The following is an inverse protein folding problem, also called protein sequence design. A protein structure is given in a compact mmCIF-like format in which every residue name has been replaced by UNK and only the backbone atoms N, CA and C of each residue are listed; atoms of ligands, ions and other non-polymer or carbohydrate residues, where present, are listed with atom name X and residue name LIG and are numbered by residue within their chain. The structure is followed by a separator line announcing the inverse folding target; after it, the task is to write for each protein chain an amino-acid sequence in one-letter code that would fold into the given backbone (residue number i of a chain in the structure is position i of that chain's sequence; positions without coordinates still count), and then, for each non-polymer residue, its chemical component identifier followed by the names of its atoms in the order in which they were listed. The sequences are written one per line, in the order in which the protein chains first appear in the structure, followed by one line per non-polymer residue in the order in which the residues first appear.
data_IF_388238446067
#
_entry.id   IF_388238446067
#
_cell.length_a   1.000
_cell.length_b   1.000
_cell.length_c   1.000
_cell.angle_alpha   90.00
_cell.angle_beta   90.00
_cell.angle_gamma   90.00
#
_symmetry.space_group_name_H-M   'P 1'
#
loop_
_entity.id
_entity.type
_entity.pdbx_description
1 polymer ?
#
# COMPACT_ATOMS: atom_id res chain seq x y z
N UNK A 1 -1.80 -2.78 30.30
CA UNK A 1 -0.32 -2.02 29.60
C UNK A 1 -0.43 -1.07 28.50
N UNK A 2 0.01 0.06 28.40
CA UNK A 2 -0.02 0.75 26.88
C UNK A 2 1.17 0.38 26.16
N UNK A 3 0.14 0.31 24.66
CA UNK A 3 0.98 -0.19 23.23
C UNK A 3 2.32 0.99 23.19
N UNK A 4 3.61 0.22 22.71
CA UNK A 4 4.43 0.62 22.96
C UNK A 4 4.19 2.57 22.09
N UNK A 5 4.82 3.32 22.43
CA UNK A 5 4.54 4.52 21.37
C UNK A 5 5.12 4.71 19.96
N UNK A 6 6.12 3.90 19.79
CA UNK A 6 6.22 3.78 18.60
C UNK A 6 5.63 3.01 18.00
N UNK A 7 4.79 2.39 18.27
CA UNK A 7 3.92 1.42 17.66
C UNK A 7 2.35 1.90 17.28
N UNK A 8 1.99 2.83 18.41
CA UNK A 8 0.66 3.69 18.51
C UNK A 8 0.22 4.11 16.97
N UNK A 9 0.64 4.86 16.23
CA UNK A 9 0.95 5.63 15.03
C UNK A 9 0.33 4.40 13.73
N UNK A 10 1.12 3.01 13.94
CA UNK A 10 0.38 2.04 13.20
C UNK A 10 -0.73 1.33 13.83
N UNK A 11 -0.75 1.08 14.67
CA UNK A 11 -2.34 0.71 15.22
C UNK A 11 -3.11 1.76 15.09
N UNK A 12 -2.99 2.86 15.21
CA UNK A 12 -3.90 3.96 14.78
C UNK A 12 -4.85 3.96 13.22
N UNK A 13 -3.69 3.76 12.68
CA UNK A 13 -3.35 3.71 11.08
C UNK A 13 -4.20 2.43 10.86
N UNK A 14 -4.04 1.28 11.02
CA UNK A 14 -5.14 0.21 10.77
C UNK A 14 -6.38 0.13 11.33
N UNK A 15 -6.39 0.67 12.75
CA UNK A 15 -7.69 0.96 12.99
C UNK A 15 -8.61 1.40 12.44
N UNK A 16 -8.38 3.10 12.13
CA UNK A 16 -9.15 3.69 10.83
C UNK A 16 -9.37 3.39 9.99
N UNK A 17 -8.49 2.34 9.05
CA UNK A 17 -8.65 2.36 8.03
C UNK A 17 -9.77 0.86 7.91
N UNK A 18 -9.16 -0.26 8.87
CA UNK A 18 -10.23 -1.22 9.05
C UNK A 18 -11.30 -1.17 9.32
N UNK A 19 -11.65 0.11 10.06
CA UNK A 19 -13.02 0.34 10.63
C UNK A 19 -13.43 1.19 9.57
N UNK A 20 -13.25 2.09 8.45
CA UNK A 20 -13.66 2.51 7.35
C UNK A 20 -13.75 1.76 6.30
N UNK A 21 -13.26 0.40 6.51
CA UNK A 21 -13.25 -0.38 5.43
C UNK A 21 -14.72 -1.11 5.63
N UNK A 22 -15.10 -1.65 7.09
CA UNK A 22 -16.44 -2.17 7.67
C UNK A 22 -17.49 -1.38 7.64
N UNK A 23 -16.99 0.13 7.73
CA UNK A 23 -18.46 0.83 7.03
C UNK A 23 -18.71 0.71 5.89
N UNK A 24 -17.66 1.03 4.62
CA UNK A 24 -18.31 0.88 3.34
C UNK A 24 -18.59 -0.17 2.92
N UNK A 25 -18.28 -1.65 3.40
CA UNK A 25 -18.75 -2.82 3.18
C UNK A 25 -19.96 -3.33 3.56
N UNK A 26 -20.36 -2.88 4.75
CA UNK A 26 -21.59 -3.22 5.35
C UNK A 26 -22.80 -3.01 4.57
N UNK A 27 -23.01 -1.90 3.93
CA UNK A 27 -24.06 -1.67 3.58
C UNK A 27 -24.21 -2.19 1.92
N UNK A 28 -23.76 -3.07 1.26
CA UNK A 28 -23.41 -3.37 0.29
C UNK A 28 -24.32 -4.59 -0.09
N UNK A 29 -24.74 -4.54 -1.22
CA UNK A 29 -25.97 -5.32 -1.98
C UNK A 29 -25.17 -6.49 -2.16
N UNK A 30 -25.10 -7.95 -2.71
CA UNK A 30 -24.72 -8.81 -2.78
C UNK A 30 -24.20 -8.53 -4.16
N UNK A 31 -24.34 -8.04 -5.64
CA UNK A 31 -24.20 -7.69 -6.76
C UNK A 31 -22.76 -6.48 -6.32
N UNK A 32 -22.50 -5.87 -5.32
CA UNK A 32 -21.94 -4.68 -5.50
C UNK A 32 -20.37 -5.13 -5.47
N UNK A 33 -20.29 -6.39 -4.00
CA UNK A 33 -19.40 -7.40 -3.98
C UNK A 33 -18.39 -7.85 -4.83
N UNK A 34 -18.93 -8.11 -6.30
CA UNK A 34 -18.35 -8.48 -7.36
C UNK A 34 -17.61 -7.17 -8.24
N UNK A 35 -17.68 -5.93 -7.56
CA UNK A 35 -17.55 -4.68 -8.66
C UNK A 35 -15.73 -4.92 -8.41
N UNK A 36 -15.13 -4.65 -10.10
CA UNK A 36 -13.77 -5.05 -9.68
C UNK A 36 -13.41 -3.46 -9.43
N UNK A 37 -12.11 -3.93 -8.81
CA UNK A 37 -10.61 -2.67 -8.14
C UNK A 37 -10.07 -2.65 -9.06
N UNK A 38 -9.54 -1.25 -8.52
CA UNK A 38 -7.81 -0.89 -9.42
C UNK A 38 -6.94 -2.21 -8.62
N UNK A 39 -6.94 -2.77 -8.21
CA UNK A 39 -5.94 -4.34 -7.93
C UNK A 39 -6.43 -4.99 -9.24
N UNK A 40 -5.54 -5.47 -9.78
CA UNK A 40 -5.50 -6.14 -10.66
C UNK A 40 -6.41 -7.61 -10.76
N UNK A 41 -7.44 -8.08 -11.20
CA UNK A 41 -7.88 -9.40 -10.77
C UNK A 41 -8.98 -9.26 -9.73
N UNK A 42 -9.05 -8.44 -8.87
CA UNK A 42 -9.40 -8.22 -7.77
C UNK A 42 -10.62 -7.70 -7.85
N UNK A 43 -11.83 -8.27 -7.28
CA UNK A 43 -13.10 -7.53 -6.79
C UNK A 43 -12.96 -6.94 -5.43
N UNK A 44 -14.36 -6.30 -5.23
CA UNK A 44 -14.45 -5.69 -3.69
C UNK A 44 -14.38 -7.32 -2.55
N UNK A 45 -14.76 -8.00 -3.16
CA UNK A 45 -15.10 -9.06 -2.12
C UNK A 45 -13.34 -9.32 -1.80
N UNK A 46 -12.76 -9.50 -3.28
CA UNK A 46 -10.99 -9.78 -2.95
C UNK A 46 -10.26 -9.28 -1.92
N UNK A 47 -10.62 -8.02 -2.38
CA UNK A 47 -9.45 -7.01 -1.67
C UNK A 47 -10.20 -7.35 0.16
N UNK A 48 -11.48 -7.18 0.37
CA UNK A 48 -11.95 -7.67 1.93
C UNK A 48 -11.17 -9.04 2.27
N UNK A 49 -10.91 -10.18 1.72
CA UNK A 49 -11.21 -11.20 1.66
C UNK A 49 -9.27 -11.25 1.83
N UNK A 50 -8.47 -10.38 1.14
CA UNK A 50 -7.14 -10.04 1.36
C UNK A 50 -6.96 -9.65 2.62
N UNK A 51 -7.75 -8.53 3.10
CA UNK A 51 -7.34 -7.96 4.38
C UNK A 51 -7.75 -8.81 5.42
N UNK A 52 -8.94 -9.51 5.72
CA UNK A 52 -9.02 -10.91 6.80
C UNK A 52 -7.99 -11.93 6.59
N UNK A 53 -6.95 -12.30 5.49
CA UNK A 53 -6.87 -13.10 5.45
C UNK A 53 -5.22 -12.98 6.18
N UNK A 54 -4.57 -11.40 5.66
CA UNK A 54 -3.37 -11.18 6.17
C UNK A 54 -3.41 -10.99 7.79
N UNK A 55 -4.40 -10.52 8.20
CA UNK A 55 -4.99 -9.79 9.74
C UNK A 55 -5.14 -10.64 10.32
N UNK A 56 -5.93 -12.47 9.87
CA UNK A 56 -6.05 -13.71 10.54
C UNK A 56 -3.93 -14.10 10.81
N UNK A 57 -3.39 -14.22 9.71
CA UNK A 57 -2.06 -14.57 9.83
C UNK A 57 -1.22 -14.44 10.79
N UNK A 58 -1.85 -12.70 10.85
CA UNK A 58 -0.74 -11.63 12.00
C UNK A 58 -1.35 -11.95 13.25
N UNK A 59 -2.37 -12.69 13.62
CA UNK A 59 -3.03 -13.10 14.45
C UNK A 59 -2.47 -14.68 14.86
N UNK A 60 -1.96 -15.45 13.99
CA UNK A 60 -1.65 -16.61 14.54
C UNK A 60 -2.09 -17.71 13.84
N UNK A 61 -3.58 -17.58 12.94
CA UNK A 61 -4.29 -18.25 12.51
C UNK A 61 -3.59 -19.18 11.37
N UNK A 62 -3.93 -20.39 10.85
CA UNK A 62 -3.59 -21.37 9.77
C UNK A 62 -3.76 -20.97 8.79
N UNK A 63 -2.68 -20.90 8.21
CA UNK A 63 -3.50 -20.25 6.06
C UNK A 63 -3.99 -21.49 5.51
N UNK A 64 -5.44 -21.20 5.13
CA UNK A 64 -6.14 -22.03 4.15
C UNK A 64 -5.71 -23.17 3.98
N UNK A 65 -6.32 -24.26 4.14
CA UNK A 65 -5.53 -25.55 2.62
C UNK A 65 -6.31 -25.12 1.47
N UNK A 66 -5.71 -24.81 0.44
CA UNK A 66 -6.43 -24.24 -0.75
C UNK A 66 -5.63 -24.22 -1.39
N UNK A 67 -5.73 -24.92 -3.06
CA UNK A 67 -5.52 -25.51 -4.06
C UNK A 67 -5.86 -23.82 -5.37
N UNK A 68 -5.27 -23.10 -5.64
CA UNK A 68 -5.32 -22.22 -6.89
C UNK A 68 -6.16 -22.68 -8.00
N UNK A 69 -6.98 -22.38 -8.32
CA UNK A 69 -7.04 -22.17 -10.13
C UNK A 69 -5.66 -22.05 -10.92
N UNK A 70 -5.75 -22.40 -12.08
CA UNK A 70 -4.16 -22.64 -13.13
C UNK A 70 -4.38 -21.17 -13.85
N UNK A 71 -5.51 -21.00 -14.07
CA UNK A 71 -5.25 -20.23 -14.98
C UNK A 71 -5.87 -18.83 -14.85
N UNK A 72 -5.63 -18.23 -13.61
CA UNK A 72 -5.33 -16.66 -12.92
C UNK A 72 -4.27 -15.70 -13.28
N UNK A 73 -4.65 -15.39 -14.74
CA UNK A 73 -3.61 -14.11 -15.30
C UNK A 73 -2.82 -13.48 -14.58
N UNK A 74 -3.11 -12.67 -13.55
CA UNK A 74 -2.83 -11.24 -12.67
C UNK A 74 -1.90 -12.04 -11.99
N UNK A 75 -2.02 -13.63 -11.56
CA UNK A 75 -0.90 -14.21 -10.25
C UNK A 75 0.34 -15.37 -11.20
N UNK A 76 1.79 -14.26 -11.39
CA UNK A 76 2.46 -13.89 -12.09
C UNK A 76 3.90 -14.48 -11.24
N UNK A 77 4.08 -14.46 -9.78
CA UNK A 77 4.96 -14.47 -8.69
C UNK A 77 4.23 -15.33 -7.99
N UNK A 78 5.67 -16.10 -7.04
CA UNK A 78 5.24 -16.68 -5.83
C UNK A 78 4.64 -15.62 -4.00
N UNK A 79 5.03 -14.67 -4.83
CA UNK A 79 4.20 -13.81 -4.00
C UNK A 79 3.02 -13.38 -3.82
N UNK A 80 2.34 -13.27 -5.18
CA UNK A 80 0.80 -13.28 -5.63
C UNK A 80 0.30 -14.53 -5.09
N UNK A 81 1.36 -15.33 -5.36
CA UNK A 81 0.58 -16.99 -5.23
C UNK A 81 0.16 -16.88 -3.68
N UNK A 82 1.02 -16.60 -2.96
CA UNK A 82 0.95 -16.29 -1.36
C UNK A 82 -0.40 -15.58 -1.09
N UNK A 83 -0.37 -14.50 -1.56
CA UNK A 83 -1.61 -13.87 -1.04
C UNK A 83 -3.17 -13.96 -2.04
N UNK A 84 -3.25 -14.15 -3.17
CA UNK A 84 -3.90 -15.08 -3.58
C UNK A 84 -4.82 -16.40 -3.07
N UNK A 85 -4.27 -17.10 -2.44
CA UNK A 85 -4.38 -17.99 -1.59
C UNK A 85 -5.62 -17.51 -0.41
N UNK A 86 -5.70 -17.00 0.21
CA UNK A 86 -6.63 -16.62 1.20
C UNK A 86 -7.57 -15.75 0.45
N UNK A 87 -7.79 -14.60 -0.54
CA UNK A 87 -8.20 -14.43 -1.55
C UNK A 87 -9.74 -15.30 -2.22
N UNK A 88 -8.91 -16.41 -2.93
CA UNK A 88 -9.63 -17.33 -3.51
C UNK A 88 -10.54 -18.11 -2.92
N UNK A 89 -10.25 -18.69 -1.63
CA UNK A 89 -10.40 -18.96 -0.66
C UNK A 89 -11.75 -18.84 0.02
N UNK A 90 -12.21 -17.08 -0.04
CA UNK A 90 -13.00 -16.30 -0.05
C UNK A 90 -14.49 -16.20 -0.91
N UNK A 91 -13.47 -16.90 -2.02
CA UNK A 91 -14.27 -15.83 -3.10
C UNK A 91 -15.66 -16.38 -3.30
N UNK A 92 -16.33 -17.73 -2.72
CA UNK A 92 -17.52 -18.50 -2.53
C UNK A 92 -18.60 -17.87 -1.48
N UNK A 93 -18.25 -17.24 -0.53
CA UNK A 93 -18.76 -16.29 0.94
C UNK A 93 -19.63 -15.74 0.43
N UNK A 94 -20.66 -15.67 0.96
CA UNK A 94 -21.77 -14.89 0.50
C UNK A 94 -21.25 -13.28 1.22
N UNK A 95 -21.68 -12.29 1.09
CA UNK A 95 -21.96 -10.51 1.40
C UNK A 95 -21.86 -10.44 3.22
N UNK A 96 -22.86 -11.78 3.78
CA UNK A 96 -23.26 -11.38 5.28
C UNK A 96 -21.56 -11.94 6.10
N UNK A 97 -21.40 -13.20 4.93
CA UNK A 97 -20.66 -14.07 5.70
C UNK A 97 -19.04 -13.40 5.55
N UNK A 98 -18.82 -12.50 4.60
CA UNK A 98 -17.79 -11.63 4.63
C UNK A 98 -17.88 -10.55 5.70
N UNK A 99 -19.21 -10.11 6.10
CA UNK A 99 -18.86 -8.94 6.91
C UNK A 99 -18.86 -9.30 8.29
N UNK A 100 -19.49 -10.79 8.48
CA UNK A 100 -19.15 -11.11 9.81
C UNK A 100 -17.45 -11.78 10.55
N UNK A 101 -16.71 -12.03 8.91
CA UNK A 101 -15.74 -12.41 8.94
C UNK A 101 -14.48 -11.30 9.49
N UNK A 102 -14.68 -10.31 8.78
CA UNK A 102 -14.27 -8.86 8.92
C UNK A 102 -14.36 -8.42 10.13
N UNK A 103 -15.56 -8.55 10.65
CA UNK A 103 -16.54 -7.81 12.07
C UNK A 103 -15.07 -8.70 13.31
N UNK A 104 -15.22 -9.71 12.95
CA UNK A 104 -14.73 -10.70 14.11
C UNK A 104 -13.24 -10.55 14.23
N UNK A 105 -13.01 -10.57 12.48
CA UNK A 105 -11.42 -10.32 12.95
C UNK A 105 -10.92 -8.68 13.43
N UNK A 106 -11.83 -7.57 13.04
CA UNK A 106 -11.03 -6.29 13.29
C UNK A 106 -11.64 -6.43 15.09
N UNK A 107 -12.29 -7.64 15.60
CA UNK A 107 -12.22 -7.27 17.16
C UNK A 107 -10.98 -8.26 18.03
N UNK A 108 -10.54 -9.77 17.01
CA UNK A 108 -9.29 -9.92 17.45
C UNK A 108 -8.22 -8.99 17.59
N UNK A 109 -7.93 -8.39 16.35
CA UNK A 109 -6.46 -7.82 15.97
C UNK A 109 -6.39 -6.46 17.10
N UNK A 110 -7.59 -5.77 16.86
CA UNK A 110 -8.02 -4.58 18.29
C UNK A 110 -7.95 -5.34 19.66
N UNK A 111 -8.25 -6.16 20.13
CA UNK A 111 -7.89 -6.72 21.15
C UNK A 111 -6.04 -7.26 21.07
N UNK A 112 -5.80 -7.55 19.97
CA UNK A 112 -3.97 -8.12 20.29
C UNK A 112 -3.41 -6.79 20.38
N UNK A 113 -3.81 -5.90 19.43
CA UNK A 113 -3.09 -4.28 19.33
C UNK A 113 -2.88 -3.82 20.90
N UNK A 114 -4.59 -3.87 21.26
CA UNK A 114 -3.99 -3.16 22.98
C UNK A 114 -3.55 -3.86 23.97
N UNK A 115 -3.00 -5.04 23.44
CA UNK A 115 -2.46 -6.13 24.70
C UNK A 115 -1.21 -6.40 24.35
N UNK A 116 -0.53 -5.59 23.23
CA UNK A 116 0.80 -5.73 22.30
C UNK A 116 1.80 -5.22 23.69
N UNK A 117 2.39 -5.85 23.93
CA UNK A 117 3.42 -5.62 25.13
C UNK A 117 5.11 -5.70 24.87
N UNK A 118 5.39 -6.43 23.51
CA UNK A 118 6.25 -6.35 23.45
C UNK A 118 7.26 -5.15 22.69
N UNK A 119 8.61 -5.38 22.68
CA UNK A 119 9.58 -4.60 21.79
C UNK A 119 9.10 -4.24 20.73
N UNK A 120 9.49 -3.19 20.12
CA UNK A 120 9.19 -2.81 18.61
C UNK A 120 10.20 -3.77 17.47
N UNK A 121 10.97 -4.16 18.12
CA UNK A 121 12.26 -4.47 17.64
C UNK A 121 12.26 -5.93 17.49
N UNK A 122 11.51 -6.53 18.36
CA UNK A 122 11.08 -7.75 18.64
C UNK A 122 10.92 -8.88 17.11
N UNK A 123 11.34 -10.14 17.01
CA UNK A 123 10.96 -10.90 15.97
C UNK A 123 9.79 -11.26 16.14
N UNK A 124 9.13 -11.45 14.32
CA UNK A 124 7.95 -11.59 14.12
C UNK A 124 8.06 -12.42 12.60
N UNK A 125 7.39 -13.55 12.25
CA UNK A 125 7.39 -14.01 11.26
C UNK A 125 6.51 -12.78 9.93
N UNK A 126 7.24 -13.21 9.00
CA UNK A 126 6.06 -12.14 8.01
C UNK A 126 5.72 -13.10 6.68
N UNK A 127 5.10 -12.72 5.99
CA UNK A 127 4.56 -13.18 4.63
C UNK A 127 5.64 -14.08 4.20
N UNK A 128 5.79 -15.88 3.48
CA UNK A 128 6.49 -16.41 2.75
C UNK A 128 7.44 -16.78 4.10
N UNK A 129 7.19 -16.52 5.44
CA UNK A 129 7.81 -16.71 6.23
C UNK A 129 9.51 -16.02 6.73
N UNK A 130 9.16 -15.00 6.38
CA UNK A 130 10.19 -13.89 6.48
C UNK A 130 10.20 -13.52 7.64
N UNK A 131 11.42 -12.99 8.22
CA UNK A 131 11.78 -12.56 9.33
C UNK A 131 11.54 -10.89 9.64
N UNK A 132 10.31 -10.66 9.98
CA UNK A 132 10.76 -8.91 10.46
C UNK A 132 10.42 -8.22 11.59
N UNK A 133 10.70 -7.05 11.89
CA UNK A 133 10.72 -6.44 13.30
C UNK A 133 9.16 -6.04 13.58
N UNK A 134 8.64 -6.36 14.80
CA UNK A 134 7.38 -5.85 15.37
C UNK A 134 6.83 -4.78 14.76
N UNK A 135 7.51 -3.54 14.50
CA UNK A 135 7.43 -2.23 13.86
C UNK A 135 7.19 -2.07 12.63
N UNK A 136 8.28 -2.85 12.17
CA UNK A 136 8.08 -3.30 10.25
C UNK A 136 6.67 -3.97 9.79
N UNK A 137 6.09 -5.37 10.68
CA UNK A 137 5.30 -6.19 10.43
C UNK A 137 4.02 -4.88 10.62
N UNK A 138 3.93 -4.25 11.81
CA UNK A 138 3.25 -3.35 12.01
C UNK A 138 2.26 -2.22 11.26
N UNK A 139 3.67 -1.50 10.51
CA UNK A 139 4.09 -0.33 9.36
C UNK A 139 3.57 -0.99 8.01
N UNK A 140 4.09 -2.10 7.60
CA UNK A 140 3.60 -2.85 6.23
C UNK A 140 1.98 -3.20 6.31
N UNK A 141 1.28 -3.52 7.28
CA UNK A 141 0.30 -3.80 7.59
C UNK A 141 -0.65 -2.49 7.72
N UNK A 142 -0.34 -1.42 8.42
CA UNK A 142 -0.88 0.15 8.24
C UNK A 142 -0.93 0.24 6.60
N UNK A 143 0.18 0.62 5.86
CA UNK A 143 0.36 0.67 4.46
C UNK A 143 -0.79 -0.19 4.11
N UNK A 144 -0.92 -1.24 3.90
CA UNK A 144 -1.64 -2.45 3.47
C UNK A 144 -2.54 -1.91 3.52
N UNK A 145 -3.37 -1.75 4.28
CA UNK A 145 -4.71 -2.06 4.96
C UNK A 145 -5.69 -0.36 4.22
N UNK A 146 -4.55 0.82 4.04
CA UNK A 146 -4.71 2.08 4.28
C UNK A 146 -5.15 2.16 2.39
N UNK A 147 -3.92 1.05 1.81
CA UNK A 147 -3.99 1.20 0.48
C UNK A 147 -5.74 0.20 -0.09
N UNK A 148 -5.55 -0.47 0.69
CA UNK A 148 -6.48 -1.34 0.00
C UNK A 148 -8.06 -0.54 0.18
N UNK A 149 -8.05 -0.01 1.29
CA UNK A 149 -9.55 0.76 2.06
C UNK A 149 -9.44 1.96 0.31
N UNK A 150 -8.37 2.56 0.14
CA UNK A 150 -8.89 3.65 -1.54
C UNK A 150 -8.92 2.56 -2.54
N UNK A 151 -8.86 1.30 -2.56
CA UNK A 151 -8.78 0.44 -3.90
C UNK A 151 -10.52 0.12 -3.69
N UNK A 152 -10.66 -0.07 -2.38
CA UNK A 152 -12.51 -0.12 -2.31
C UNK A 152 -13.14 1.19 -2.58
N UNK A 153 -12.52 2.10 -2.21
CA UNK A 153 -13.58 3.43 -2.16
C UNK A 153 -13.50 4.01 -3.83
N UNK A 154 -12.52 3.97 -4.20
CA UNK A 154 -12.28 3.77 -6.08
C UNK A 154 -13.23 2.70 -6.45
N UNK A 155 -13.42 1.12 -6.51
CA UNK A 155 -14.23 0.92 -6.96
C UNK A 155 -15.87 1.01 -6.60
N UNK A 156 -16.22 2.04 -5.80
CA UNK A 156 -17.24 2.04 -5.14
C UNK A 156 -17.71 3.63 -5.07
N UNK A 157 -17.26 4.43 -6.25
CA UNK A 157 -17.33 5.47 -6.42
C UNK A 157 -17.32 6.79 -4.95
N UNK A 158 -16.89 6.32 -3.54
CA UNK A 158 -16.39 6.75 -2.70
C UNK A 158 -15.57 7.81 -2.45
N UNK A 159 -15.43 9.20 -2.16
CA UNK A 159 -14.35 9.78 -2.38
C UNK A 159 -13.64 9.20 -0.65
N UNK A 160 -12.39 9.42 -1.09
CA UNK A 160 -11.02 9.03 0.00
C UNK A 160 -10.73 9.54 1.10
N UNK A 161 -9.95 8.61 1.82
CA UNK A 161 -9.36 9.18 3.13
C UNK A 161 -8.06 9.45 3.06
N UNK A 162 -8.21 10.66 2.42
CA UNK A 162 -6.49 10.95 1.98
C UNK A 162 -5.26 11.48 2.49
N UNK A 163 -6.07 12.62 3.94
CA UNK A 163 -5.29 12.89 4.69
C UNK A 163 -5.16 12.26 6.35
N UNK A 164 -6.06 10.45 5.97
CA UNK A 164 -6.15 9.80 7.60
C UNK A 164 -4.92 9.70 7.67
N UNK A 165 -5.02 9.08 8.92
CA UNK A 165 -3.54 8.50 9.42
C UNK A 165 -2.71 7.52 8.88
N UNK A 166 -3.31 6.44 8.47
CA UNK A 166 -2.84 5.19 7.06
C UNK A 166 -1.82 6.63 6.03
N UNK A 167 -2.41 7.59 5.10
CA UNK A 167 -1.86 8.35 4.30
C UNK A 167 -0.48 8.85 5.08
N UNK A 168 -0.41 9.37 5.96
CA UNK A 168 0.97 9.84 6.37
C UNK A 168 1.80 8.27 6.21
N UNK A 169 1.64 7.21 7.12
CA UNK A 169 2.22 6.25 7.17
C UNK A 169 2.55 5.60 5.57
N UNK A 170 2.12 5.93 4.50
CA UNK A 170 1.79 5.51 2.84
C UNK A 170 3.29 6.09 2.34
N UNK A 171 2.44 7.66 2.83
CA UNK A 171 3.61 8.52 2.70
C UNK A 171 5.30 8.34 3.07
N UNK A 172 5.24 8.01 4.20
CA UNK A 172 6.59 7.73 4.83
C UNK A 172 7.18 6.15 4.37
N UNK A 173 6.41 5.41 3.93
CA UNK A 173 6.73 4.26 3.50
C UNK A 173 6.80 4.68 1.83
N UNK A 174 6.46 5.42 0.89
CA UNK A 174 6.50 5.52 -0.09
C UNK A 174 7.78 6.53 -0.66
N UNK A 175 8.33 6.97 0.28
CA UNK A 175 9.25 8.08 1.06
C UNK A 175 10.52 7.44 1.05
N UNK A 176 10.62 5.93 1.71
CA UNK A 176 11.39 5.40 1.84
C UNK A 176 12.40 4.78 0.80
N UNK A 177 11.21 4.37 -0.73
CA UNK A 177 11.69 3.65 -1.26
C UNK A 177 12.13 4.51 -2.62
N UNK A 178 11.67 5.59 -2.52
CA UNK A 178 12.31 6.47 -3.83
C UNK A 178 13.74 6.75 -3.97
N UNK A 179 14.57 6.66 -3.16
CA UNK A 179 15.80 6.43 -3.56
C UNK A 179 16.37 5.57 -4.85
N UNK A 180 15.85 4.29 -4.22
CA UNK A 180 16.09 2.92 -4.84
C UNK A 180 15.06 2.95 -6.34
N UNK A 181 14.25 3.72 -6.64
CA UNK A 181 13.10 3.43 -7.67
C UNK A 181 14.08 4.74 -8.44
N UNK A 182 14.50 5.91 -7.79
CA UNK A 182 15.55 7.19 -8.95
C UNK A 182 16.48 6.68 -9.29
N UNK A 183 17.51 6.28 -8.08
CA UNK A 183 18.94 5.65 -8.77
C UNK A 183 19.00 4.64 -9.01
N UNK A 184 18.43 3.62 -8.50
CA UNK A 184 18.60 1.88 -9.38
C UNK A 184 17.91 1.57 -9.84
N UNK A 185 16.59 1.49 -10.30
CA UNK A 185 15.35 1.18 -10.85
C UNK A 185 15.22 2.30 -12.27
N UNK A 186 15.33 3.60 -12.63
CA UNK A 186 15.20 4.66 -13.10
C UNK A 186 16.47 4.79 -13.79
N UNK A 187 17.93 4.37 -13.51
CA UNK A 187 18.90 4.76 -13.62
C UNK A 187 18.86 6.27 -13.49
N UNK A 188 18.61 7.38 -12.60
CA UNK A 188 18.99 8.37 -12.81
C UNK A 188 20.44 8.62 -13.13
N UNK A 189 20.79 9.85 -14.05
CA UNK A 189 22.02 10.02 -14.03
C UNK A 189 23.51 10.29 -12.54
N UNK A 190 24.63 9.78 -12.57
CA UNK A 190 25.08 9.79 -11.91
C UNK A 190 25.42 11.34 -11.45
N UNK A 191 25.89 11.74 -9.84
CA UNK A 191 25.87 13.48 -9.56
C UNK A 191 24.36 14.15 -9.76
N UNK A 192 23.39 13.49 -10.14
CA UNK A 192 22.11 14.48 -10.25
C UNK A 192 20.90 14.52 -8.99
N UNK A 193 20.26 15.29 -9.58
CA UNK A 193 19.17 15.25 -8.55
C UNK A 193 17.22 15.49 -9.24
N UNK A 194 16.47 14.66 -8.52
CA UNK A 194 15.24 14.26 -9.09
C UNK A 194 14.34 15.26 -8.03
N UNK A 195 13.47 16.10 -8.61
CA UNK A 195 12.54 17.05 -7.21
C UNK A 195 11.06 15.78 -7.85
N UNK A 196 10.76 15.67 -6.48
CA UNK A 196 8.82 15.37 -6.40
C UNK A 196 8.37 16.36 -5.75
N UNK A 197 7.44 17.16 -6.12
CA UNK A 197 6.71 17.94 -6.01
C UNK A 197 5.09 17.49 -5.57
N UNK A 198 4.57 17.10 -4.36
CA UNK A 198 2.95 16.22 -4.77
C UNK A 198 2.28 17.21 -3.27
N UNK A 199 1.12 17.84 -3.95
CA UNK A 199 0.60 18.53 -3.25
C UNK A 199 -0.70 18.34 -3.33
N UNK A 200 -1.78 18.80 -2.49
CA UNK A 200 -2.96 18.40 -2.03
C UNK A 200 -2.78 17.74 -0.55
N UNK A 201 -4.25 16.74 -0.10
CA UNK A 201 -4.42 16.67 1.66
C UNK A 201 -2.99 15.87 2.48
N UNK A 202 -1.86 15.52 1.55
CA UNK A 202 -0.16 15.29 1.92
C UNK A 202 0.48 15.76 0.88
N UNK A 203 0.90 16.70 1.74
CA UNK A 203 1.88 17.53 0.56
C UNK A 203 3.43 17.36 0.70
N UNK A 204 4.16 17.36 0.11
CA UNK A 204 5.48 17.17 0.17
C UNK A 204 6.50 17.51 -1.40
N UNK A 205 7.38 18.70 -0.82
CA UNK A 205 8.67 18.85 -1.73
C UNK A 205 9.98 17.96 -1.32
N UNK A 206 10.08 16.58 -2.62
CA UNK A 206 11.29 15.75 -1.68
C UNK A 206 12.69 15.92 -2.86
N UNK A 207 13.61 15.96 -2.72
CA UNK A 207 14.95 15.95 -3.68
C UNK A 207 15.12 14.39 -3.35
N UNK A 208 15.55 13.30 -4.83
CA UNK A 208 16.47 12.66 -4.60
C UNK A 208 17.57 12.56 -5.33
N UNK A 209 18.81 12.67 -4.24
CA UNK A 209 20.23 12.69 -5.02
C UNK A 209 21.02 11.69 -5.31
N UNK A 210 21.55 11.82 -6.71
CA UNK A 210 21.95 10.38 -7.10
C UNK A 210 23.66 11.14 -6.77
N UNK A 211 24.54 10.07 -6.09
CA UNK A 211 25.78 10.49 -5.75
C UNK A 211 26.62 10.17 -7.08
N UNK A 212 27.95 10.26 -6.89
CA UNK A 212 28.72 10.00 -8.12
C UNK A 212 28.90 8.29 -7.76
N UNK A 213 28.79 7.58 -6.57
CA UNK A 213 28.65 6.22 -6.57
C UNK A 213 27.21 5.85 -6.90
N UNK A 214 26.46 6.60 -7.06
CA UNK A 214 25.15 5.96 -7.95
C UNK A 214 24.55 5.41 -6.72
N UNK A 215 24.56 6.33 -6.00
CA UNK A 215 23.59 5.77 -4.38
C UNK A 215 22.86 6.90 -4.56
N UNK A 216 21.29 6.45 -4.31
CA UNK A 216 20.00 7.93 -4.10
C UNK A 216 20.02 8.15 -2.41
N UNK A 217 19.96 9.15 -2.02
CA UNK A 217 19.68 9.74 -0.67
C UNK A 217 18.50 10.56 -0.69
N UNK A 218 17.39 10.69 -0.58
CA UNK A 218 16.02 11.33 0.21
C UNK A 218 16.88 12.90 1.05
N UNK A 219 16.63 13.97 0.46
CA UNK A 219 16.12 15.35 1.57
C UNK A 219 15.23 15.78 1.21
N UNK A 220 14.92 16.90 2.68
CA UNK A 220 14.05 17.24 2.77
C UNK A 220 14.32 18.77 1.30
N UNK A 221 15.30 19.17 1.98
CA UNK A 221 15.89 20.48 0.57
C UNK A 221 15.79 20.61 -0.55
N UNK A 222 14.99 21.41 -1.66
CA UNK A 222 14.65 20.99 -2.74
C UNK A 222 16.46 21.69 -3.67
N UNK A 223 16.63 20.81 -4.54
CA UNK A 223 17.56 21.04 -5.70
C UNK A 223 17.57 21.93 -6.40
N UNK A 224 18.62 22.60 -6.63
CA UNK A 224 18.76 24.08 -7.55
C UNK A 224 19.35 23.07 -8.67
N UNK A 225 18.68 23.57 -10.10
CA UNK A 225 18.79 22.80 -11.60
C UNK A 225 18.35 21.37 -11.44
N UNK A 226 17.09 20.76 -10.95
CA UNK A 226 17.17 18.93 -11.22
C UNK A 226 17.24 18.86 -12.34
N UNK A 227 17.96 17.31 -12.53
CA UNK A 227 18.11 17.09 -14.15
C UNK A 227 16.62 16.43 -14.41
N UNK A 228 15.43 16.02 -13.50
CA UNK A 228 14.19 16.19 -13.51
C UNK A 228 13.38 17.00 -12.09
N UNK A 229 12.01 17.59 -12.55
CA UNK A 229 11.04 17.39 -11.42
C UNK A 229 9.39 16.64 -11.69
N UNK A 230 9.25 16.31 -10.97
CA UNK A 230 7.92 15.64 -11.30
C UNK A 230 6.73 16.27 -10.60
N UNK A 231 6.00 17.08 -10.26
CA UNK A 231 4.31 17.63 -9.66
C UNK A 231 2.91 16.64 -10.28
N UNK A 232 2.54 16.43 -9.07
CA UNK A 232 1.56 16.27 -8.93
C UNK A 232 0.41 15.80 -7.71
N UNK A 233 -0.74 15.59 -7.79
CA UNK A 233 -1.25 15.30 -6.66
C UNK A 233 -1.18 14.41 -6.05
N UNK A 234 -1.31 13.93 -4.63
CA UNK A 234 -1.53 12.78 -3.49
C UNK A 234 -1.92 11.63 -3.83
N UNK A 235 -3.26 11.47 -4.83
CA UNK A 235 -3.76 10.74 -5.24
C UNK A 235 -3.39 10.38 -6.35
N UNK A 236 -2.89 10.85 -7.23
CA UNK A 236 -2.05 10.56 -8.44
C UNK A 236 -0.91 9.65 -7.63
N UNK A 237 -0.29 10.48 -7.11
CA UNK A 237 1.02 9.66 -6.30
C UNK A 237 0.96 8.58 -5.92
N UNK A 238 0.19 8.33 -4.87
CA UNK A 238 -0.37 6.56 -4.35
C UNK A 238 -0.82 6.02 -5.63
N UNK A 239 -1.54 5.86 -6.51
CA UNK A 239 -2.33 5.28 -7.80
C UNK A 239 -0.95 4.86 -8.36
N UNK A 240 -0.28 5.31 -8.87
CA UNK A 240 0.98 5.27 -9.48
C UNK A 240 2.10 4.61 -8.79
N UNK A 241 2.16 5.02 -7.40
CA UNK A 241 3.55 4.53 -6.77
C UNK A 241 3.08 3.18 -5.98
N UNK A 242 1.11 2.73 -6.11
CA UNK A 242 1.05 1.26 -6.07
C UNK A 242 0.38 0.44 -7.43
N UNK A 243 1.11 1.53 -8.49
CA UNK A 243 0.56 0.05 -9.78
C UNK A 243 -1.10 -0.12 -9.86
N UNK A 244 -1.85 0.98 -9.36
CA UNK A 244 -3.21 1.17 -9.43
C UNK A 244 -4.04 1.97 -10.84
N UNK A 245 -3.12 2.79 -11.59
CA UNK A 245 -2.83 3.20 -12.46
C UNK A 245 -1.24 3.56 -13.20
N UNK A 246 -1.83 3.62 -14.79
CA UNK A 246 -0.62 3.94 -15.63
C UNK A 246 -0.32 5.24 -15.64
N UNK A 247 1.14 5.43 -16.01
CA UNK A 247 1.70 6.87 -16.34
C UNK A 247 0.67 7.70 -17.20
N UNK A 248 0.37 6.94 -18.34
CA UNK A 248 -0.46 7.65 -19.77
C UNK A 248 -1.67 7.39 -19.49
N UNK A 249 -2.53 6.61 -18.39
CA UNK A 249 -3.75 6.89 -17.93
C UNK A 249 -4.09 8.46 -17.06
N UNK A 250 -3.18 8.88 -17.06
CA UNK A 250 -3.30 10.30 -15.70
C UNK A 250 -2.11 11.23 -16.41
N UNK A 251 -1.13 11.04 -17.62
CA UNK A 251 -0.76 11.93 -18.18
C UNK A 251 -1.48 13.62 -18.27
N UNK A 252 -2.63 13.97 -17.96
CA UNK A 252 -2.65 15.52 -17.92
C UNK A 252 -2.96 15.53 -16.28
N UNK A 253 -2.31 14.75 -15.41
CA UNK A 253 -2.57 14.97 -13.82
C UNK A 253 -1.16 14.84 -13.49
N UNK A 254 0.28 14.86 -14.03
CA UNK A 254 1.69 15.00 -14.04
C UNK A 254 2.07 15.75 -15.17
N UNK A 255 2.81 16.62 -14.17
CA UNK A 255 3.70 17.64 -14.73
C UNK A 255 5.43 17.13 -14.86
N UNK A 256 6.01 17.12 -16.03
CA UNK A 256 6.88 16.49 -15.70
C UNK A 256 8.31 17.71 -16.37
N UNK A 257 8.83 18.55 -15.14
CA UNK A 257 10.12 19.40 -16.13
C UNK A 257 11.25 18.54 -15.94
N UNK A 258 12.45 18.76 -16.92
CA UNK A 258 13.84 18.24 -17.47
C UNK A 258 13.76 17.39 -18.53
N UNK A 259 14.95 16.30 -18.17
CA UNK A 259 14.73 15.00 -19.41
C UNK A 259 14.20 14.10 -19.44
N UNK A 260 13.27 14.33 -20.67
CA UNK A 260 12.24 13.55 -20.94
C UNK A 260 12.17 12.12 -20.50
N UNK A 261 13.38 11.35 -21.07
CA UNK A 261 13.51 10.01 -20.92
C UNK A 261 13.95 9.58 -19.53
N UNK A 262 14.22 10.48 -18.25
CA UNK A 262 14.74 10.45 -16.77
C UNK A 262 13.75 10.40 -15.92
N UNK A 263 12.46 11.39 -17.03
CA UNK A 263 10.76 11.24 -16.51
C UNK A 263 9.84 9.94 -16.82
N UNK A 264 10.52 9.54 -18.02
CA UNK A 264 9.48 8.46 -18.19
C UNK A 264 10.21 6.99 -17.85
N UNK A 265 11.25 6.85 -17.43
CA UNK A 265 12.36 6.00 -16.71
C UNK A 265 11.77 5.92 -15.30
N UNK A 266 11.44 6.72 -14.30
CA UNK A 266 10.85 7.06 -13.01
C UNK A 266 9.51 6.47 -12.75
N UNK A 267 8.73 7.39 -14.32
CA UNK A 267 7.30 7.04 -13.76
C UNK A 267 6.54 5.28 -14.69
N UNK A 268 7.75 4.76 -14.99
CA UNK A 268 7.74 3.27 -15.14
C UNK A 268 8.39 1.90 -14.40
N UNK A 269 9.62 3.15 -13.22
CA UNK A 269 9.91 2.36 -12.29
C UNK A 269 9.11 2.59 -10.96
N UNK A 270 8.02 3.27 -11.76
CA UNK A 270 7.11 3.83 -9.79
C UNK A 270 6.76 2.88 -8.87
N UNK A 271 5.97 2.22 -9.69
CA UNK A 271 4.93 0.60 -9.16
C UNK A 271 5.74 0.41 -8.02
N UNK A 272 5.69 -0.17 -6.87
CA UNK A 272 5.99 -0.22 -5.88
C UNK A 272 5.27 -1.69 -5.29
N UNK A 273 4.71 -1.81 -5.32
CA UNK A 273 3.62 -2.96 -4.50
C UNK A 273 3.21 -3.93 -6.16
N UNK A 274 3.60 -3.76 -6.79
CA UNK A 274 3.54 -4.85 -8.20
C UNK A 274 3.84 -6.25 -7.88
#
# INVERSE_FOLDING_TARGET
MSLHPTLQPYADAWTHSVDAISELVTPLVEGEWNRRTPCPGWSVRDVVSHVIGLDCEMLGDPRPIHTLPRDLYHVRTEHQRYMEMQVDARRHHTAPEMTSELEYTIIRRNRQLRNESRDPGHKVRGPLGTELTLEQAMRNRAFDVWVHEQDLRAALGQPGNLDSPGAYVVRDELLSVLPKVVAEDAQAPRSSAVVFDVHGPVEFLRTVRVDIQGRGTLETTPALGPAATLTLDWETYVRLACGRVTADAVADRIKGEGEPHLIAAILRAFAVTV
#
